data_IF_483300056817
#
_entry.id   IF_483300056817
#
_cell.length_a   1.000
_cell.length_b   1.000
_cell.length_c   1.000
_cell.angle_alpha   90.00
_cell.angle_beta   90.00
_cell.angle_gamma   90.00
#
_symmetry.space_group_name_H-M   'P 1'
#
loop_
_entity.id
_entity.type
_entity.pdbx_description
1 polymer ?
#
# COMPACT_ATOMS: atom_id res chain seq x y z
N UNK A 1 48.40 10.55 17.08
CA UNK A 1 47.56 9.70 17.84
C UNK A 1 46.58 10.04 16.24
N UNK A 2 46.24 8.88 15.93
CA UNK A 2 45.32 9.11 14.53
C UNK A 2 43.55 8.43 15.50
N UNK A 3 43.06 9.10 15.33
CA UNK A 3 41.80 8.23 15.98
C UNK A 3 41.14 7.72 14.73
N UNK A 4 41.04 5.92 14.44
CA UNK A 4 40.17 5.43 13.91
C UNK A 4 38.21 6.20 13.90
N UNK A 5 37.80 6.26 13.10
CA UNK A 5 36.71 6.62 13.30
C UNK A 5 36.05 5.03 13.26
N UNK A 6 34.67 4.99 14.93
CA UNK A 6 34.05 4.11 15.17
C UNK A 6 33.28 3.77 14.08
N UNK A 7 32.89 2.20 13.79
CA UNK A 7 32.60 1.61 12.77
C UNK A 7 31.21 1.76 13.18
N UNK A 8 29.69 2.02 12.26
CA UNK A 8 28.78 1.98 11.88
C UNK A 8 27.88 1.24 13.40
N UNK A 9 28.92 0.04 13.31
CA UNK A 9 28.01 -0.98 14.10
C UNK A 9 28.47 -0.73 15.61
N UNK A 10 29.22 -0.39 16.22
CA UNK A 10 29.82 0.27 17.70
C UNK A 10 28.54 1.59 17.85
N UNK A 11 27.70 2.11 17.17
CA UNK A 11 27.06 2.85 18.30
C UNK A 11 25.39 2.17 18.33
N UNK A 12 24.97 2.28 19.90
CA UNK A 12 24.32 1.88 20.57
C UNK A 12 22.62 2.47 19.47
N UNK A 13 21.90 0.83 19.56
CA UNK A 13 21.35 1.15 18.66
C UNK A 13 20.32 2.07 18.88
N UNK A 14 19.56 3.12 18.00
CA UNK A 14 18.72 4.05 18.37
C UNK A 14 17.22 3.57 18.78
N UNK A 15 17.17 4.39 20.29
CA UNK A 15 16.31 4.05 21.16
C UNK A 15 14.49 3.57 20.48
N UNK A 16 13.76 2.70 19.58
CA UNK A 16 13.16 2.42 19.38
C UNK A 16 12.03 2.64 20.21
N UNK A 17 10.72 3.75 19.96
CA UNK A 17 10.09 4.00 20.84
C UNK A 17 8.97 2.49 20.62
N UNK A 18 8.25 2.49 22.11
CA UNK A 18 7.36 1.38 22.40
C UNK A 18 6.14 1.49 20.69
N UNK A 19 5.95 0.54 20.47
CA UNK A 19 4.29 0.46 19.65
C UNK A 19 3.37 -0.25 20.82
N UNK A 20 2.08 1.07 20.74
CA UNK A 20 0.87 0.98 21.90
C UNK A 20 0.13 -0.55 21.21
N UNK A 21 -0.80 -0.76 22.32
CA UNK A 21 -1.70 -1.61 21.26
C UNK A 21 -2.33 -1.15 20.50
N UNK A 22 -2.56 -2.23 19.54
CA UNK A 22 -3.01 -1.84 18.15
C UNK A 22 -3.62 -2.88 17.53
N UNK A 23 -4.17 -1.89 16.35
CA UNK A 23 -4.95 -3.09 14.80
C UNK A 23 -4.20 -2.66 13.80
N UNK A 24 -4.17 -3.16 12.67
CA UNK A 24 -3.60 -3.06 11.68
C UNK A 24 -4.11 -2.73 10.72
N UNK A 25 -5.54 -2.55 10.81
CA UNK A 25 -6.24 -1.16 9.78
C UNK A 25 -7.90 -1.74 9.98
N UNK A 26 -8.92 -0.84 9.51
CA UNK A 26 -9.72 -0.62 10.39
C UNK A 26 -10.66 -0.85 8.47
N UNK A 27 -12.34 -1.24 8.60
CA UNK A 27 -13.04 -1.07 7.54
C UNK A 27 -13.26 0.20 6.90
N UNK A 28 -13.26 0.35 5.84
CA UNK A 28 -13.45 1.77 5.10
C UNK A 28 -14.46 2.30 4.47
N UNK A 29 -15.68 1.17 4.33
CA UNK A 29 -16.85 1.81 3.58
C UNK A 29 -17.57 2.37 4.74
N UNK A 30 -17.63 2.33 6.08
CA UNK A 30 -18.38 2.81 6.98
C UNK A 30 -19.64 1.92 7.55
N UNK A 31 -20.24 2.36 8.41
CA UNK A 31 -21.18 1.48 8.64
C UNK A 31 -22.65 0.96 7.75
N UNK A 32 -22.97 2.16 7.10
CA UNK A 32 -24.12 2.03 6.24
C UNK A 32 -23.42 2.60 5.01
N UNK A 33 -22.69 2.40 4.45
CA UNK A 33 -22.11 2.32 3.37
C UNK A 33 -21.59 3.48 2.89
N UNK A 34 -21.04 4.69 3.70
CA UNK A 34 -21.28 5.98 3.49
C UNK A 34 -20.23 6.47 2.17
N UNK A 35 -19.06 5.57 2.18
CA UNK A 35 -18.09 5.82 1.30
C UNK A 35 -18.68 5.18 -0.32
N UNK A 36 -19.33 4.47 -0.05
CA UNK A 36 -19.74 3.15 -1.42
C UNK A 36 -20.89 4.46 -2.01
N UNK A 37 -21.74 4.69 -1.16
CA UNK A 37 -22.82 6.18 -1.44
C UNK A 37 -22.34 7.19 -2.02
N UNK A 38 -21.14 7.94 -0.90
CA UNK A 38 -20.43 9.17 -1.76
C UNK A 38 -19.61 8.82 -3.13
N UNK A 39 -18.87 7.93 -3.43
CA UNK A 39 -17.56 7.57 -4.62
C UNK A 39 -19.49 7.41 -5.96
N UNK A 40 -20.45 6.45 -5.38
CA UNK A 40 -21.17 6.70 -6.48
C UNK A 40 -22.14 7.79 -7.20
N UNK A 41 -22.20 8.49 -5.79
CA UNK A 41 -22.76 10.30 -6.58
C UNK A 41 -21.83 10.60 -7.21
N UNK A 42 -20.40 10.45 -6.96
CA UNK A 42 -19.32 11.53 -7.66
C UNK A 42 -19.32 10.62 -9.06
N UNK A 43 -19.25 9.17 -8.95
CA UNK A 43 -19.16 8.79 -10.36
C UNK A 43 -20.40 9.08 -11.28
N UNK A 44 -21.43 9.46 -10.98
CA UNK A 44 -22.73 10.29 -11.31
C UNK A 44 -22.47 11.96 -11.58
N UNK A 45 -21.25 11.96 -11.53
CA UNK A 45 -21.26 13.70 -11.63
C UNK A 45 -21.48 15.03 -10.39
N UNK A 46 -21.83 13.85 -9.44
CA UNK A 46 -22.00 14.59 -8.12
C UNK A 46 -20.65 15.38 -7.69
N UNK A 47 -20.94 16.23 -6.49
CA UNK A 47 -19.81 17.45 -6.09
C UNK A 47 -18.44 16.45 -5.50
N UNK A 48 -17.33 17.02 -6.08
CA UNK A 48 -16.10 15.81 -5.41
C UNK A 48 -16.05 16.57 -3.72
N UNK A 49 -16.31 17.95 -3.78
CA UNK A 49 -16.37 18.33 -2.48
C UNK A 49 -17.30 17.62 -1.41
N UNK A 50 -18.24 17.15 -1.58
CA UNK A 50 -19.46 16.40 -1.44
C UNK A 50 -18.68 15.11 -0.71
N UNK A 51 -17.87 14.47 -2.00
CA UNK A 51 -17.19 13.00 -1.21
C UNK A 51 -16.09 13.26 -0.45
N UNK A 52 -15.45 14.48 -0.71
CA UNK A 52 -14.03 14.59 0.57
C UNK A 52 -14.46 14.58 1.47
N UNK A 53 -15.77 15.88 1.98
CA UNK A 53 -16.30 15.72 3.18
C UNK A 53 -16.77 14.29 3.61
N UNK A 54 -17.47 13.11 2.88
CA UNK A 54 -17.70 12.26 3.55
C UNK A 54 -16.63 11.31 3.98
N UNK A 55 -15.43 11.47 2.79
CA UNK A 55 -14.72 10.62 3.62
C UNK A 55 -13.55 11.48 4.93
N UNK A 56 -13.47 12.70 5.07
CA UNK A 56 -13.15 13.02 6.37
C UNK A 56 -14.12 12.70 7.47
N UNK A 57 -15.40 13.37 7.16
CA UNK A 57 -16.33 12.28 8.52
C UNK A 57 -15.98 11.07 8.51
N UNK A 58 -15.68 9.79 7.42
CA UNK A 58 -15.51 8.79 7.91
C UNK A 58 -14.60 8.27 8.83
N UNK A 59 -13.05 9.47 8.49
CA UNK A 59 -11.98 8.76 9.07
C UNK A 59 -11.99 9.65 10.42
N UNK A 60 -12.91 10.92 10.78
CA UNK A 60 -13.22 11.43 12.06
C UNK A 60 -14.01 10.58 13.07
N UNK A 61 -14.69 9.92 12.28
CA UNK A 61 -16.02 8.80 13.16
C UNK A 61 -14.80 7.80 13.67
N UNK A 62 -14.28 7.30 12.82
CA UNK A 62 -13.27 5.63 12.89
C UNK A 62 -11.91 6.49 14.23
N UNK A 63 -11.47 7.05 13.70
CA UNK A 63 -10.72 7.96 14.97
C UNK A 63 -11.22 7.97 16.73
N UNK A 64 -12.63 8.54 16.57
CA UNK A 64 -13.08 8.63 17.62
C UNK A 64 -13.89 7.04 18.48
N UNK A 65 -14.50 6.40 17.57
CA UNK A 65 -14.59 4.93 18.20
C UNK A 65 -13.30 4.02 18.11
N UNK A 66 -12.16 4.15 17.64
CA UNK A 66 -11.26 3.27 18.20
C UNK A 66 -10.98 3.81 19.50
N UNK A 67 -10.45 5.03 19.47
CA UNK A 67 -9.73 5.70 20.63
C UNK A 67 -11.06 5.24 21.60
N UNK A 68 -12.71 5.50 21.83
CA UNK A 68 -13.21 5.29 22.52
C UNK A 68 -13.08 3.52 22.90
N UNK A 69 -12.56 2.58 22.08
CA UNK A 69 -12.34 1.60 22.42
C UNK A 69 -11.04 1.27 23.33
N UNK A 70 -10.64 2.23 23.54
CA UNK A 70 -9.63 1.83 24.65
C UNK A 70 -7.90 2.48 23.70
N UNK A 71 -7.84 2.73 22.25
CA UNK A 71 -6.52 2.80 21.72
C UNK A 71 -6.45 4.49 21.72
N UNK A 72 -5.96 4.75 22.59
CA UNK A 72 -5.50 6.33 23.09
C UNK A 72 -4.32 6.77 23.31
N UNK A 73 -3.12 6.00 22.97
CA UNK A 73 -2.12 6.36 22.97
C UNK A 73 -1.77 7.23 21.05
N UNK A 74 -0.32 7.90 21.27
CA UNK A 74 0.29 8.59 19.37
C UNK A 74 0.51 6.74 19.03
N UNK A 75 0.39 6.91 17.80
CA UNK A 75 0.28 5.67 16.59
C UNK A 75 -0.55 4.39 16.95
N UNK A 76 -1.26 4.45 17.93
CA UNK A 76 -2.02 3.02 18.03
C UNK A 76 -3.42 2.91 17.00
N UNK A 77 -3.50 3.65 16.42
CA UNK A 77 -4.33 3.93 15.14
C UNK A 77 -3.70 3.73 14.00
N UNK A 78 -3.98 3.00 13.18
CA UNK A 78 -3.93 3.04 11.77
C UNK A 78 -4.33 4.25 11.09
N UNK A 79 -3.59 5.05 10.37
CA UNK A 79 -4.05 6.48 9.46
C UNK A 79 -4.04 6.05 8.04
N UNK A 80 -5.02 4.89 7.57
CA UNK A 80 -5.03 4.44 6.46
C UNK A 80 -6.11 5.10 5.46
N UNK A 81 -5.75 5.65 4.41
CA UNK A 81 -6.08 6.81 3.49
C UNK A 81 -6.78 6.68 2.41
N UNK A 82 -6.62 5.32 2.05
CA UNK A 82 -7.30 4.55 0.86
C UNK A 82 -8.65 4.95 0.80
N UNK A 83 -9.66 5.17 -0.51
CA UNK A 83 -10.50 5.28 -0.50
C UNK A 83 -11.48 4.11 -1.72
N UNK A 84 -10.63 3.45 -2.68
CA UNK A 84 -11.04 2.60 -3.11
C UNK A 84 -10.38 1.41 -2.85
N UNK A 85 -9.10 1.12 -3.26
CA UNK A 85 -8.33 0.45 -3.07
C UNK A 85 -6.68 0.61 -2.17
N UNK A 86 -6.48 -0.28 -1.84
CA UNK A 86 -4.86 0.40 -0.80
C UNK A 86 -3.81 0.37 -2.13
N UNK A 87 -3.72 -0.91 -2.86
CA UNK A 87 -2.60 -0.72 -3.80
C UNK A 87 -2.62 -0.11 -5.06
N UNK A 88 -3.80 -0.09 -5.18
CA UNK A 88 -3.96 1.85 -6.20
C UNK A 88 -3.58 2.80 -5.55
N UNK A 89 -4.16 2.69 -4.12
CA UNK A 89 -3.63 4.22 -3.29
C UNK A 89 -2.05 3.87 -3.30
N UNK A 90 -0.86 2.68 -3.19
CA UNK A 90 0.34 2.88 -2.92
C UNK A 90 0.82 3.23 -4.94
N UNK A 91 0.06 3.15 -6.02
CA UNK A 91 0.38 3.05 -6.68
C UNK A 91 0.28 4.45 -7.42
N UNK A 92 -0.73 5.23 -6.93
CA UNK A 92 -0.70 6.62 -7.38
C UNK A 92 0.28 7.41 -6.19
N UNK A 93 0.76 7.17 -5.11
CA UNK A 93 1.16 8.14 -4.09
C UNK A 93 3.13 7.35 -4.47
N UNK A 94 3.25 6.48 -5.62
CA UNK A 94 4.29 6.22 -6.07
C UNK A 94 4.51 7.36 -7.79
N UNK A 95 3.39 7.71 -8.02
CA UNK A 95 3.28 8.24 -9.21
C UNK A 95 2.77 7.49 -10.55
N UNK A 96 2.53 6.15 -10.18
CA UNK A 96 2.23 5.82 -11.42
C UNK A 96 1.25 5.41 -11.45
N UNK A 97 1.02 6.15 -13.39
CA UNK A 97 -0.42 6.69 -13.98
C UNK A 97 0.13 5.78 -15.36
N UNK A 98 0.09 4.88 -15.62
CA UNK A 98 0.35 3.94 -16.83
C UNK A 98 -0.16 5.06 -18.36
N UNK A 99 0.70 4.41 -19.21
CA UNK A 99 0.72 5.39 -20.46
C UNK A 99 -0.77 5.85 -20.50
N UNK A 100 -1.88 4.71 -21.44
CA UNK A 100 -2.87 4.81 -21.96
C UNK A 100 -3.65 6.12 -20.89
N UNK A 101 -3.93 6.13 -19.68
CA UNK A 101 -4.26 7.19 -18.65
C UNK A 101 -3.59 8.08 -18.83
N UNK A 102 -2.42 8.75 -19.09
CA UNK A 102 -1.39 9.94 -19.13
C UNK A 102 -1.67 10.15 -20.48
N UNK A 103 -1.77 9.82 -21.86
CA UNK A 103 -2.53 10.23 -23.27
C UNK A 103 -3.92 10.83 -23.05
N UNK A 104 -4.64 10.12 -22.42
CA UNK A 104 -6.05 10.32 -21.50
C UNK A 104 -6.26 11.99 -20.63
N UNK A 105 -4.87 12.49 -20.59
CA UNK A 105 -4.91 13.71 -19.89
C UNK A 105 -4.97 13.40 -18.68
N UNK A 106 -4.50 12.07 -17.97
CA UNK A 106 -4.39 12.14 -16.39
C UNK A 106 -2.91 12.27 -16.27
N UNK A 107 -2.63 12.98 -15.17
CA UNK A 107 -1.10 12.91 -14.57
C UNK A 107 -1.39 12.37 -12.74
N UNK A 108 0.19 11.94 -12.48
CA UNK A 108 0.41 11.88 -11.18
C UNK A 108 -0.04 13.19 -10.63
N UNK A 109 -0.79 12.43 -9.37
CA UNK A 109 -1.42 13.87 -8.29
C UNK A 109 -1.67 13.47 -7.13
N UNK A 110 -1.83 13.77 -6.10
CA UNK A 110 -2.16 13.47 -5.00
C UNK A 110 -3.82 13.17 -4.52
N UNK A 111 -3.92 11.72 -4.37
CA UNK A 111 -5.29 10.75 -4.08
C UNK A 111 -5.81 11.05 -3.24
N UNK A 112 -6.05 12.14 -2.58
CA UNK A 112 -6.73 12.79 -1.97
C UNK A 112 -7.59 14.43 -2.29
N UNK A 113 -6.86 14.73 -3.31
CA UNK A 113 -7.23 15.88 -4.24
C UNK A 113 -8.72 15.73 -5.08
N UNK A 114 -9.33 16.45 -5.73
CA UNK A 114 -10.10 16.28 -6.85
C UNK A 114 -9.84 15.66 -7.96
N UNK A 115 -8.77 16.19 -8.46
CA UNK A 115 -7.92 15.73 -9.32
C UNK A 115 -7.08 14.03 -8.93
N UNK A 116 -6.65 13.48 -7.99
CA UNK A 116 -6.63 12.66 -7.53
C UNK A 116 -7.77 11.75 -7.43
N UNK A 117 -8.59 11.81 -7.03
CA UNK A 117 -9.73 11.49 -6.64
C UNK A 117 -10.65 10.80 -7.76
N UNK A 118 -10.40 11.84 -8.78
CA UNK A 118 -10.97 11.75 -10.79
C UNK A 118 -9.82 10.57 -11.60
N UNK A 119 -8.43 10.68 -10.90
CA UNK A 119 -7.41 9.74 -11.47
C UNK A 119 -7.73 8.26 -10.77
N UNK A 120 -7.85 8.11 -9.75
CA UNK A 120 -8.30 6.84 -8.93
C UNK A 120 -9.64 5.86 -9.32
N UNK A 121 -10.31 7.19 -9.58
CA UNK A 121 -11.49 6.34 -9.96
C UNK A 121 -11.48 6.19 -11.74
N UNK A 122 -10.96 6.59 -12.30
CA UNK A 122 -10.27 6.48 -13.74
C UNK A 122 -9.64 5.34 -14.14
N UNK A 123 -8.46 5.30 -12.86
CA UNK A 123 -7.60 3.39 -12.46
C UNK A 123 -8.82 2.59 -12.39
N UNK A 124 -9.61 2.81 -11.51
CA UNK A 124 -10.34 1.54 -11.08
C UNK A 124 -11.80 1.51 -11.82
N UNK A 125 -12.27 2.21 -12.85
CA UNK A 125 -13.41 1.87 -13.74
C UNK A 125 -13.06 2.00 -15.15
N UNK A 126 -11.52 2.64 -15.30
CA UNK A 126 -11.89 3.13 -17.01
C UNK A 126 -11.99 4.33 -17.01
N UNK A 127 -12.21 4.73 -18.75
CA UNK A 127 -13.50 6.17 -18.78
C UNK A 127 -13.95 5.59 -20.06
N UNK A 128 -14.68 6.33 -20.95
CA UNK A 128 -15.36 6.14 -22.06
C UNK A 128 -13.84 5.62 -23.32
N UNK A 129 -13.17 5.89 -22.94
CA UNK A 129 -11.64 5.46 -24.05
C UNK A 129 -10.64 4.93 -23.88
N UNK A 130 -10.38 4.69 -22.16
CA UNK A 130 -9.47 3.87 -21.59
C UNK A 130 -10.01 2.87 -21.19
N UNK A 131 -9.34 1.59 -21.01
CA UNK A 131 -9.61 0.53 -19.95
C UNK A 131 -9.50 0.83 -18.55
N UNK A 132 -10.13 0.15 -17.86
CA UNK A 132 -9.17 0.16 -16.54
C UNK A 132 -8.28 -0.69 -15.81
N UNK A 133 -7.48 -0.50 -14.67
CA UNK A 133 -6.41 -1.56 -14.68
C UNK A 133 -7.28 -3.00 -14.21
N UNK A 134 -6.55 -4.31 -14.27
CA UNK A 134 -7.20 -5.12 -13.82
C UNK A 134 -7.34 -5.38 -12.59
N UNK A 135 -8.14 -5.94 -12.01
CA UNK A 135 -8.92 -6.08 -10.78
C UNK A 135 -8.47 -7.95 -10.36
N UNK A 136 -7.77 -7.96 -9.03
CA UNK A 136 -7.78 -9.71 -9.45
C UNK A 136 -8.03 -9.63 -7.20
N UNK A 137 -7.71 -10.78 -7.39
CA UNK A 137 -8.31 -11.26 -6.02
C UNK A 137 -7.22 -10.87 -4.76
N UNK A 138 -7.62 -10.82 -3.35
CA UNK A 138 -6.38 -10.23 -3.12
C UNK A 138 -6.15 -11.33 -1.93
N UNK A 139 -4.96 -12.13 -1.88
CA UNK A 139 -4.93 -13.50 -1.37
C UNK A 139 -6.33 -14.26 -1.55
N UNK A 140 -6.41 -15.44 -0.38
CA UNK A 140 -7.22 -15.72 -0.68
C UNK A 140 -8.69 -15.51 0.39
N UNK A 141 -8.50 -14.28 0.47
CA UNK A 141 -9.72 -13.08 0.76
C UNK A 141 -10.78 -13.27 -0.23
N UNK A 142 -12.24 -12.86 0.03
CA UNK A 142 -13.20 -11.90 -0.61
C UNK A 142 -12.80 -10.29 -0.93
N UNK A 143 -11.40 -10.23 -1.04
CA UNK A 143 -11.04 -8.69 -1.58
C UNK A 143 -10.56 -8.99 -2.50
N UNK A 144 -10.75 -7.70 -3.43
CA UNK A 144 -9.79 -7.83 -4.98
C UNK A 144 -9.68 -6.50 -4.53
N UNK A 145 -7.79 -6.50 -5.13
CA UNK A 145 -6.97 -5.30 -5.48
C UNK A 145 -6.61 -4.67 -7.17
N UNK A 146 -6.45 -3.60 -7.52
CA UNK A 146 -6.10 -3.40 -8.93
C UNK A 146 -4.46 -3.20 -9.06
N UNK A 147 -4.31 -4.29 -9.93
CA UNK A 147 -2.90 -4.63 -10.24
C UNK A 147 -2.11 -3.29 -10.56
N UNK A 148 -0.76 -2.99 -10.16
CA UNK A 148 -0.37 -2.05 -10.57
C UNK A 148 0.48 -2.62 -12.41
N UNK A 149 0.74 -1.66 -13.13
CA UNK A 149 1.27 -1.78 -13.98
C UNK A 149 2.47 -0.71 -14.19
N UNK A 150 3.91 -1.28 -13.84
CA UNK A 150 5.18 -1.28 -14.28
C UNK A 150 5.65 -1.10 -15.32
N UNK A 151 5.60 0.38 -16.46
CA UNK A 151 6.09 0.41 -17.16
C UNK A 151 7.55 0.78 -17.79
N UNK A 152 8.46 0.50 -19.06
CA UNK A 152 9.68 0.56 -18.49
C UNK A 152 9.76 2.03 -18.88
N UNK A 153 9.18 2.94 -19.43
CA UNK A 153 9.29 4.37 -19.43
C UNK A 153 8.92 5.58 -18.43
N UNK A 154 8.22 4.52 -17.28
CA UNK A 154 7.90 5.39 -16.46
C UNK A 154 8.20 5.31 -15.17
N UNK A 155 8.75 6.33 -14.73
CA UNK A 155 9.50 6.09 -13.11
C UNK A 155 8.78 6.50 -11.90
N UNK A 156 9.16 5.51 -11.08
CA UNK A 156 8.49 5.94 -9.25
C UNK A 156 8.69 7.64 -9.21
N UNK A 157 7.62 7.87 -9.03
CA UNK A 157 7.63 9.74 -8.12
C UNK A 157 6.74 9.74 -7.19
N UNK A 158 7.64 9.57 -5.70
CA UNK A 158 7.61 9.82 -4.88
C UNK A 158 6.88 11.41 -4.26
N UNK A 159 5.29 11.01 -4.29
CA UNK A 159 4.08 12.17 -4.13
C UNK A 159 4.52 12.31 -2.54
N UNK A 160 5.23 12.77 -2.35
CA UNK A 160 5.66 12.65 -0.65
C UNK A 160 4.79 14.67 0.12
N UNK A 161 4.51 15.07 -1.05
CA UNK A 161 3.30 16.19 -0.33
C UNK A 161 2.44 15.64 -0.09
N UNK A 162 1.78 14.85 -1.11
CA UNK A 162 0.36 13.78 -0.80
C UNK A 162 0.47 13.39 0.37
N UNK A 163 1.46 12.31 1.10
CA UNK A 163 1.51 11.26 2.03
C UNK A 163 1.69 12.68 3.40
N UNK A 164 2.25 13.44 3.09
CA UNK A 164 2.67 14.52 4.15
C UNK A 164 0.94 15.22 4.78
N UNK A 165 0.81 15.97 3.32
CA UNK A 165 -0.75 16.52 3.69
C UNK A 165 -1.99 15.57 4.13
N UNK A 166 -1.87 14.26 4.00
CA UNK A 166 -2.27 13.21 3.86
C UNK A 166 -2.47 13.07 6.06
N UNK A 167 -1.03 13.15 6.26
CA UNK A 167 -0.73 13.05 7.48
C UNK A 167 -1.26 13.58 8.33
N UNK A 168 -0.84 15.06 8.09
CA UNK A 168 -1.05 16.16 8.52
C UNK A 168 -2.98 16.47 8.95
N UNK A 169 -3.78 16.07 7.50
CA UNK A 169 -5.16 16.07 7.89
C UNK A 169 -5.61 15.11 9.00
N UNK A 170 -5.46 13.87 9.00
CA UNK A 170 -5.28 13.01 10.12
C UNK A 170 -4.83 13.25 11.44
N UNK A 171 -3.69 14.18 11.42
CA UNK A 171 -3.47 14.83 12.68
C UNK A 171 -4.38 15.83 13.38
N UNK A 172 -4.41 16.64 12.39
CA UNK A 172 -5.82 18.16 12.54
C UNK A 172 -6.93 17.18 12.66
N UNK A 173 -7.33 16.07 11.88
CA UNK A 173 -9.06 15.63 12.88
C UNK A 173 -8.70 14.72 14.24
N UNK A 174 -7.57 14.10 14.45
CA UNK A 174 -6.96 13.90 15.60
C UNK A 174 -7.73 14.52 17.30
N UNK A 175 -6.74 15.98 16.64
CA UNK A 175 -7.13 17.05 17.67
C UNK A 175 -8.26 17.60 17.55
N UNK A 176 -9.38 17.37 16.73
CA UNK A 176 -11.06 17.88 16.59
C UNK A 176 -11.52 16.60 17.66
N UNK A 177 -11.06 15.46 17.43
CA UNK A 177 -11.64 14.42 17.82
C UNK A 177 -11.30 14.05 19.60
N UNK A 178 -12.19 14.15 20.11
CA UNK A 178 -11.99 14.16 21.71
C UNK A 178 -11.73 12.51 21.53
N UNK A 179 -10.70 12.49 22.86
CA UNK A 179 -9.92 11.44 23.35
C UNK A 179 -8.97 10.92 21.96
N UNK A 180 -9.46 11.21 20.88
CA UNK A 180 -7.98 10.30 19.89
C UNK A 180 -6.83 11.19 19.79
N UNK A 181 -5.89 10.34 19.52
CA UNK A 181 -4.25 10.35 20.17
C UNK A 181 -4.22 10.19 18.13
N UNK A 182 -2.87 10.93 18.36
CA UNK A 182 -1.97 11.01 16.57
C UNK A 182 -2.04 9.35 15.84
N UNK A 183 -3.01 9.24 15.06
CA UNK A 183 -2.78 7.71 14.21
C UNK A 183 -1.49 7.57 13.59
N UNK A 184 -0.45 6.73 13.30
CA UNK A 184 -0.01 6.01 12.49
C UNK A 184 0.26 6.07 10.72
N UNK A 185 0.74 6.67 10.03
CA UNK A 185 0.78 6.70 8.62
C UNK A 185 1.08 5.09 7.90
N UNK A 186 0.26 4.45 7.12
CA UNK A 186 -0.01 2.98 6.71
C UNK A 186 0.43 3.15 4.92
N UNK A 187 1.21 2.29 4.60
CA UNK A 187 1.69 2.35 3.30
C UNK A 187 1.76 0.42 2.94
N UNK A 188 1.31 0.47 1.79
CA UNK A 188 2.07 -0.82 1.43
C UNK A 188 3.35 -1.02 1.16
N UNK A 189 4.18 -2.21 1.65
CA UNK A 189 4.91 -1.68 1.85
C UNK A 189 6.09 -2.68 0.78
N UNK A 190 7.20 -2.10 -0.13
CA UNK A 190 7.77 -2.57 -1.18
C UNK A 190 7.90 -3.37 -2.26
N UNK A 191 8.19 -4.77 -1.24
CA UNK A 191 8.34 -5.86 -1.65
C UNK A 191 7.32 -6.19 -2.34
N UNK A 192 5.87 -6.40 -1.38
CA UNK A 192 4.86 -6.46 -1.64
C UNK A 192 4.03 -5.74 -2.63
N UNK A 193 4.17 -4.54 -2.87
CA UNK A 193 4.13 -3.62 -4.05
C UNK A 193 4.48 -4.22 -5.19
N UNK A 194 5.90 -4.85 -5.18
CA UNK A 194 5.93 -5.40 -6.64
C UNK A 194 5.62 -6.82 -7.23
N UNK A 195 5.80 -7.54 -5.73
CA UNK A 195 5.33 -8.93 -6.51
C UNK A 195 3.68 -9.02 -6.64
N UNK A 196 2.58 -8.13 -6.06
CA UNK A 196 1.89 -7.31 -6.60
C UNK A 196 1.25 -6.58 -7.85
N UNK A 197 2.05 -6.35 -8.25
CA UNK A 197 2.19 -5.63 -9.56
C UNK A 197 2.85 -6.70 -10.60
N UNK A 198 2.79 -5.87 -11.87
CA UNK A 198 2.79 -7.21 -13.06
C UNK A 198 3.84 -5.56 -13.97
N UNK A 199 5.04 -6.12 -14.60
CA UNK A 199 5.64 -5.29 -15.67
C UNK A 199 4.89 -5.87 -16.92
N UNK A 200 4.80 -4.45 -17.54
CA UNK A 200 4.30 -4.58 -18.66
C UNK A 200 5.22 -4.17 -20.16
N UNK A 201 5.05 -4.89 -20.93
CA UNK A 201 6.30 -5.12 -22.08
C UNK A 201 6.08 -3.50 -22.92
N UNK A 202 7.01 -2.70 -23.58
CA UNK A 202 6.63 -1.68 -24.42
C UNK A 202 6.56 -2.51 -25.89
N UNK A 203 5.97 -3.46 -26.05
CA UNK A 203 5.35 -3.59 -27.14
C UNK A 203 3.69 -5.01 -27.04
N UNK A 204 3.52 -5.10 -25.61
CA UNK A 204 1.95 -5.30 -25.83
C UNK A 204 1.04 -3.81 -25.57
N UNK A 205 0.99 -4.28 -27.06
CA UNK A 205 -0.65 -3.25 -27.69
C UNK A 205 -2.38 -3.15 -26.54
N UNK A 206 -3.08 -2.66 -26.27
CA UNK A 206 -3.80 -2.77 -25.53
C UNK A 206 -5.00 -3.54 -25.58
N UNK A 207 -4.53 -5.14 -25.75
CA UNK A 207 -5.19 -5.93 -26.05
C UNK A 207 -4.70 -7.26 -25.38
N UNK A 208 -5.05 -7.72 -24.11
CA UNK A 208 -4.77 -8.59 -23.10
C UNK A 208 -3.87 -9.71 -23.81
N UNK A 209 -3.14 -10.02 -23.63
CA UNK A 209 -2.22 -11.42 -24.17
C UNK A 209 -1.35 -11.30 -23.32
N UNK A 210 -0.73 -12.69 -22.97
CA UNK A 210 -0.14 -13.26 -21.88
C UNK A 210 1.13 -13.75 -22.41
N UNK A 211 2.28 -13.23 -22.64
CA UNK A 211 3.14 -13.62 -23.14
C UNK A 211 4.31 -13.15 -22.17
N UNK A 212 4.32 -13.62 -20.68
CA UNK A 212 5.11 -13.36 -19.52
C UNK A 212 6.37 -13.74 -19.17
N UNK A 213 7.00 -14.45 -20.36
CA UNK A 213 7.97 -15.53 -19.50
C UNK A 213 9.49 -13.96 -19.51
N UNK A 214 9.51 -13.12 -20.31
CA UNK A 214 10.51 -12.11 -20.23
C UNK A 214 10.09 -10.98 -19.57
N UNK A 215 9.12 -10.91 -19.07
CA UNK A 215 9.03 -9.79 -18.37
C UNK A 215 8.61 -10.13 -16.88
N UNK A 216 8.62 -11.30 -16.50
CA UNK A 216 8.51 -11.93 -15.31
C UNK A 216 10.21 -11.32 -14.24
N UNK A 217 11.34 -11.67 -15.09
CA UNK A 217 12.58 -11.15 -14.03
C UNK A 217 12.61 -9.57 -14.11
N UNK A 218 11.84 -8.88 -14.71
CA UNK A 218 12.06 -7.61 -14.66
C UNK A 218 11.21 -6.07 -13.40
N UNK A 219 10.67 -7.09 -12.92
CA UNK A 219 9.90 -5.83 -11.80
C UNK A 219 10.86 -5.52 -10.15
N UNK A 220 11.61 -6.80 -10.10
CA UNK A 220 12.20 -6.48 -9.30
C UNK A 220 13.64 -5.72 -9.13
N UNK A 221 14.17 -5.68 -10.90
CA UNK A 221 15.36 -4.39 -11.67
C UNK A 221 14.53 -3.32 -10.84
N UNK A 222 13.31 -2.82 -10.68
CA UNK A 222 13.28 -1.59 -10.23
C UNK A 222 12.98 -1.64 -8.71
N UNK A 223 13.61 -2.70 -8.03
CA UNK A 223 13.84 -2.08 -6.08
C UNK A 223 14.40 -1.08 -6.13
N UNK A 224 15.54 -0.69 -6.53
CA UNK A 224 16.44 0.31 -6.12
C UNK A 224 15.70 1.79 -6.08
N UNK A 225 15.05 1.74 -7.20
CA UNK A 225 14.16 3.32 -7.36
C UNK A 225 12.66 2.96 -6.42
N UNK A 226 12.27 2.14 -6.30
CA UNK A 226 11.32 1.73 -5.49
C UNK A 226 11.74 2.61 -4.23
N UNK A 227 13.15 1.66 -4.00
CA UNK A 227 13.60 1.94 -2.37
C UNK A 227 14.02 3.44 -2.43
N UNK A 228 14.22 3.94 -3.43
CA UNK A 228 14.44 5.77 -3.41
C UNK A 228 13.14 6.04 -2.89
N UNK A 229 12.05 5.83 -4.03
CA UNK A 229 10.91 6.60 -3.56
C UNK A 229 10.13 6.18 -1.93
N UNK A 230 10.56 5.12 -1.74
CA UNK A 230 9.84 4.67 -0.56
C UNK A 230 10.96 5.61 0.69
N UNK A 231 11.97 5.94 0.61
CA UNK A 231 13.34 6.47 1.35
C UNK A 231 12.76 7.88 1.28
N UNK A 232 12.24 8.70 0.12
CA UNK A 232 11.65 10.10 0.50
C UNK A 232 10.34 10.01 1.16
N UNK A 233 9.50 8.93 0.42
CA UNK A 233 8.10 9.15 1.41
C UNK A 233 8.23 9.11 3.56
N UNK A 234 9.50 8.72 3.58
CA UNK A 234 9.71 8.06 4.91
C UNK A 234 10.57 9.41 5.33
N UNK A 235 11.33 9.78 4.94
CA UNK A 235 11.55 10.99 5.08
C UNK A 235 11.06 12.48 5.50
N UNK A 236 9.90 12.39 4.25
CA UNK A 236 8.79 13.41 4.60
C UNK A 236 7.92 13.46 5.32
N UNK A 237 7.48 12.03 5.73
CA UNK A 237 6.88 11.64 7.23
C UNK A 237 7.43 12.18 8.11
N UNK A 238 9.23 11.51 8.44
CA UNK A 238 9.38 12.10 9.77
C UNK A 238 9.77 13.88 9.78
N UNK A 239 10.09 14.12 8.71
CA UNK A 239 9.92 15.64 8.76
C UNK A 239 8.31 15.94 9.06
N UNK A 240 7.47 15.89 8.85
CA UNK A 240 5.99 16.16 9.32
C UNK A 240 5.82 15.55 10.64
N UNK A 241 6.71 14.96 11.32
CA UNK A 241 6.37 14.35 12.76
C UNK A 241 6.04 12.97 13.06
N UNK A 242 6.00 12.09 12.11
CA UNK A 242 5.74 11.08 12.04
C UNK A 242 6.87 10.06 12.98
N UNK A 243 5.91 9.72 14.08
CA UNK A 243 7.11 8.80 15.11
C UNK A 243 7.33 7.16 14.70
N UNK A 244 5.81 6.88 13.96
CA UNK A 244 5.68 5.50 13.57
C UNK A 244 5.01 5.41 12.27
N UNK A 245 5.82 4.40 11.27
CA UNK A 245 4.81 4.28 9.61
C UNK A 245 4.96 2.46 9.95
N UNK A 246 3.60 2.49 9.54
CA UNK A 246 3.62 1.13 9.05
C UNK A 246 3.68 0.62 7.38
N UNK A 247 4.33 -0.01 7.12
CA UNK A 247 4.74 -0.90 5.92
C UNK A 247 4.38 -2.46 5.79
N UNK A 248 2.89 -2.44 5.24
CA UNK A 248 2.63 -3.63 4.90
C UNK A 248 3.14 -4.77 3.74
N UNK A 249 3.65 -5.94 4.82
CA UNK A 249 4.14 -6.55 3.80
C UNK A 249 3.37 -8.28 3.60
N UNK A 250 2.24 -7.91 2.73
CA UNK A 250 1.23 -9.16 3.29
C UNK A 250 1.74 -10.39 1.83
N UNK A 251 2.15 -10.17 1.52
CA UNK A 251 2.87 -10.56 0.20
C UNK A 251 3.87 -11.97 0.82
N UNK A 252 3.99 -11.34 2.01
CA UNK A 252 5.71 -12.07 2.16
C UNK A 252 5.14 -13.51 3.38
N UNK A 253 3.69 -13.17 3.42
CA UNK A 253 2.84 -14.54 3.70
C UNK A 253 2.74 -15.69 2.48
N UNK A 254 3.09 -15.60 1.49
CA UNK A 254 2.80 -16.40 0.48
C UNK A 254 4.04 -16.73 -0.48
N UNK A 255 3.91 -18.25 -0.51
CA UNK A 255 5.38 -18.94 -1.13
C UNK A 255 4.68 -19.17 -2.54
N UNK A 256 3.27 -18.51 -3.04
CA UNK A 256 3.33 -18.44 -4.55
C UNK A 256 3.40 -17.89 -5.57
N UNK A 257 4.69 -17.09 -5.51
CA UNK A 257 4.89 -15.82 -6.72
C UNK A 257 5.92 -16.72 -7.68
N UNK A 258 5.49 -15.98 -8.88
CA UNK A 258 6.33 -16.22 -9.86
C UNK A 258 7.86 -15.69 -9.75
N UNK A 259 8.03 -15.35 -8.56
CA UNK A 259 10.10 -14.82 -8.29
C UNK A 259 10.27 -15.59 -7.11
N UNK A 260 11.32 -15.97 -7.63
CA UNK A 260 12.55 -17.00 -6.78
C UNK A 260 12.36 -16.28 -5.31
N UNK A 261 12.44 -17.27 -4.42
CA UNK A 261 12.59 -16.96 -3.14
C UNK A 261 13.46 -16.64 -2.66
N UNK A 262 14.80 -16.54 -2.90
CA UNK A 262 15.96 -15.90 -2.96
C UNK A 262 15.90 -14.66 -3.08
N UNK A 263 15.30 -14.08 -4.58
CA UNK A 263 15.40 -13.23 -5.18
C UNK A 263 14.36 -11.97 -4.11
N UNK A 264 13.30 -12.49 -3.46
CA UNK A 264 12.37 -11.78 -2.55
C UNK A 264 13.21 -11.59 -1.49
N UNK A 265 13.63 -12.64 -0.66
CA UNK A 265 14.52 -12.64 0.84
C UNK A 265 15.75 -11.71 0.09
N UNK A 266 15.89 -11.47 -0.65
CA UNK A 266 17.28 -10.67 -0.73
C UNK A 266 16.91 -9.35 -1.44
N UNK A 267 15.67 -8.89 -1.68
CA UNK A 267 15.04 -7.75 -2.16
C UNK A 267 14.58 -7.27 -0.96
N UNK A 268 14.14 -8.01 0.23
CA UNK A 268 13.76 -7.41 1.68
C UNK A 268 14.77 -7.29 1.99
N UNK A 269 15.93 -7.50 1.98
CA UNK A 269 17.13 -7.26 2.57
C UNK A 269 17.56 -6.01 2.33
N UNK A 270 17.66 -5.56 1.16
CA UNK A 270 17.66 -4.32 0.54
C UNK A 270 17.18 -3.46 0.89
N UNK A 271 15.94 -3.86 0.61
CA UNK A 271 15.32 -2.21 1.37
C UNK A 271 15.25 -1.95 2.35
N UNK A 272 14.79 -3.07 3.73
CA UNK A 272 14.46 -2.88 5.08
C UNK A 272 16.38 -2.35 5.31
N UNK A 273 17.13 -2.80 5.15
CA UNK A 273 18.76 -2.34 5.14
C UNK A 273 18.68 -1.06 4.87
N UNK A 274 18.41 -0.86 3.58
CA UNK A 274 18.51 0.98 3.15
C UNK A 274 17.41 1.79 3.94
N UNK A 275 16.26 1.68 4.65
CA UNK A 275 15.74 1.90 5.69
C UNK A 275 15.84 2.01 6.56
N UNK A 276 16.93 0.94 6.93
CA UNK A 276 17.30 1.29 8.20
C UNK A 276 18.65 1.85 8.47
N UNK A 277 19.30 2.22 7.36
CA UNK A 277 20.51 3.19 7.12
C UNK A 277 20.16 4.72 7.11
N UNK A 278 18.57 4.92 7.11
CA UNK A 278 17.94 6.02 6.98
C UNK A 278 18.16 6.98 8.49
N UNK A 279 19.16 8.07 8.52
CA UNK A 279 19.33 9.03 9.61
C UNK A 279 17.77 9.81 10.32
N UNK A 280 16.77 9.98 9.13
CA UNK A 280 15.91 10.88 9.35
C UNK A 280 14.93 10.20 8.77
N UNK A 281 14.20 9.07 9.78
CA UNK A 281 12.35 8.03 9.27
C UNK A 281 12.14 8.02 10.57
N UNK A 282 10.72 7.53 10.37
CA UNK A 282 10.10 7.12 11.45
C UNK A 282 10.07 6.02 11.92
N UNK A 283 10.07 5.36 13.00
CA UNK A 283 10.42 4.26 13.36
C UNK A 283 9.14 3.21 12.48
N UNK A 284 9.70 2.14 11.99
CA UNK A 284 9.10 1.14 11.10
C UNK A 284 8.26 -0.26 12.50
N UNK A 285 7.19 -0.05 11.58
CA UNK A 285 5.95 -1.25 11.83
C UNK A 285 6.05 -2.02 10.91
N UNK A 286 6.47 -3.42 10.37
CA UNK A 286 6.22 -4.26 9.33
C UNK A 286 5.38 -5.66 9.39
N UNK A 287 3.92 -5.38 9.89
CA UNK A 287 2.71 -6.40 9.98
C UNK A 287 3.24 -7.24 8.38
N UNK A 288 3.40 -8.70 8.25
CA UNK A 288 2.94 -9.55 7.28
C UNK A 288 1.55 -10.39 8.19
N UNK A 289 0.60 -9.87 7.56
CA UNK A 289 -0.42 -10.45 7.39
C UNK A 289 -0.95 -11.64 6.22
N UNK A 290 -1.66 -12.41 6.77
CA UNK A 290 -2.79 -13.70 6.53
C UNK A 290 -1.48 -14.41 6.39
N UNK A 291 -1.97 -15.83 6.39
CA UNK A 291 -1.37 -17.41 6.25
C UNK A 291 -2.00 -18.05 5.51
N UNK A 292 -1.35 -18.69 4.27
CA UNK A 292 -1.87 -19.45 3.65
C UNK A 292 -2.07 -20.85 4.16
N UNK A 293 -3.79 -21.33 4.19
CA UNK A 293 -3.58 -22.57 5.25
C UNK A 293 -3.70 -23.34 3.65
N UNK A 294 -1.95 -23.70 3.78
CA UNK A 294 -2.06 -25.07 3.09
C UNK A 294 -3.14 -26.13 3.13
N UNK A 295 -4.05 -26.05 2.13
CA UNK A 295 -5.12 -27.68 2.75
C UNK A 295 -4.17 -28.81 1.89
N UNK A 296 -3.28 -29.43 2.42
CA UNK A 296 -3.12 -30.70 1.64
C UNK A 296 -4.18 -31.48 1.84
N UNK A 297 -4.24 -31.80 0.55
CA UNK A 297 -4.90 -33.12 0.02
C UNK A 297 -4.39 -33.84 0.88
N UNK A 298 -4.95 -34.09 1.84
CA UNK A 298 -4.95 -35.66 2.13
C UNK A 298 -4.92 -36.84 1.26
N UNK A 299 -4.57 -37.72 0.80
CA UNK A 299 -4.56 -38.36 -0.36
C UNK A 299 -5.50 -39.31 0.55
N UNK A 300 -7.23 -39.29 0.22
CA UNK A 300 -8.07 -40.52 0.22
C UNK A 300 -7.37 -41.70 -0.04
N UNK A 301 -7.03 -42.77 1.03
CA UNK A 301 -6.57 -44.07 0.49
C UNK A 301 -7.87 -44.39 -0.78
N UNK A 302 -7.28 -44.93 -1.88
CA UNK A 302 -8.68 -45.69 -2.65
C UNK A 302 -8.64 -47.02 -1.55
N UNK A 303 -9.89 -47.28 -1.39
CA UNK A 303 -10.25 -48.15 -0.86
C UNK A 303 -10.19 -49.68 -1.96
N UNK A 304 -9.27 -50.18 -2.02
CA UNK A 304 -9.21 -51.05 -2.87
C UNK A 304 -10.18 -52.32 -2.71
N UNK A 305 -11.81 -52.26 -3.48
CA UNK A 305 -12.49 -53.72 -3.39
C UNK A 305 -11.85 -54.61 -4.02
N UNK A 306 -11.51 -55.45 -2.77
CA UNK A 306 -10.71 -56.86 -2.92
C UNK A 306 -12.23 -58.02 -2.06
N UNK A 307 -12.96 -58.72 -3.41
CA UNK A 307 -13.82 -59.20 -3.28
C UNK A 307 -13.92 -60.70 -2.28
N UNK A 308 -14.85 -61.03 -1.37
CA UNK A 308 -15.41 -62.13 -1.25
C UNK A 308 -16.45 -62.55 -0.17
N UNK A 309 -17.16 -63.03 -0.47
CA UNK A 309 -18.42 -64.33 -0.98
C UNK A 309 -19.66 -64.40 -1.69
#
# INVERSE_FOLDING_TARGET
>A
MTTTPARPEDQPPAQVPALPATVLGYPRIGPNREIKKALEAHWRGGDVAALREAIRAHRARTLGRLAGLGLKSDSAIPADGAVIDQVLDASVLLGLVPRRFREAGFSATSPDTGEGLALVSALARGTSTVEPLELTKWFDTNYHYYVPEIEPDVAFSAQTDAVVERFRAFRDLAAETAGAALPRPTLLGPVSFLLLAKAVSSAESPTGGTDGALAQESRFDRLDELVAAYSALLGALHDAGAAWVQLEEPALASDGWDVPREQIVTGLRTAYTAFAGLTARPALFVPVTLRHRRRRRAGRPRRSRREAV
#
